data_IF_135042797266
#
_entry.id   IF_135042797266
#
_cell.length_a   1.000
_cell.length_b   1.000
_cell.length_c   1.000
_cell.angle_alpha   90.00
_cell.angle_beta   90.00
_cell.angle_gamma   90.00
#
_symmetry.space_group_name_H-M   'P 1'
#
loop_
_entity.id
_entity.type
_entity.pdbx_description
1 polymer ?
#
# COMPACT_ATOMS: atom_id res chain seq x y z
N UNK A 1 6.64 13.62 -13.65
CA UNK A 1 5.69 14.66 -14.03
C UNK A 1 5.25 15.05 -12.73
N UNK A 2 4.21 14.80 -12.68
CA UNK A 2 3.12 15.10 -11.53
C UNK A 2 3.89 15.20 -10.15
N UNK A 3 4.63 14.55 -9.72
CA UNK A 3 5.67 14.99 -8.56
C UNK A 3 6.14 15.89 -8.23
N UNK A 4 7.00 15.91 -9.09
CA UNK A 4 8.08 17.23 -9.59
C UNK A 4 7.44 18.35 -9.68
N UNK A 5 6.36 18.60 -10.71
CA UNK A 5 5.84 20.22 -11.04
C UNK A 5 5.25 20.24 -9.03
N UNK A 6 4.34 19.05 -8.31
CA UNK A 6 3.74 19.27 -6.86
C UNK A 6 5.15 19.86 -6.10
N UNK A 7 6.02 19.13 -6.19
CA UNK A 7 7.45 19.29 -5.33
C UNK A 7 7.77 21.32 -5.48
N UNK A 8 8.43 21.35 -6.76
CA UNK A 8 8.74 22.66 -7.42
C UNK A 8 8.09 23.51 -6.50
N UNK A 9 6.75 23.67 -6.86
CA UNK A 9 5.63 24.72 -6.73
C UNK A 9 4.92 24.61 -5.00
N UNK A 10 5.26 23.49 -4.45
CA UNK A 10 4.92 22.53 -3.49
C UNK A 10 3.34 23.03 -3.35
N UNK A 11 3.24 22.73 -4.06
CA UNK A 11 0.99 22.18 -4.03
C UNK A 11 0.92 21.32 -3.84
N UNK A 12 -0.09 21.28 -2.70
CA UNK A 12 -0.77 20.26 -2.28
C UNK A 12 -2.13 19.37 -2.78
N UNK A 13 -2.84 20.53 -3.45
CA UNK A 13 -3.84 19.87 -4.30
C UNK A 13 -2.80 19.07 -5.69
N UNK A 14 -1.62 19.59 -6.32
CA UNK A 14 -1.23 18.77 -7.30
C UNK A 14 -0.83 17.55 -6.82
N UNK A 15 -0.25 17.53 -5.62
CA UNK A 15 0.39 16.44 -4.94
C UNK A 15 -0.62 15.35 -4.33
N UNK A 16 -1.93 15.99 -4.17
CA UNK A 16 -3.44 14.86 -4.04
C UNK A 16 -3.40 14.25 -5.12
N UNK A 17 -3.40 14.70 -6.61
CA UNK A 17 -3.78 13.96 -7.73
C UNK A 17 -2.63 13.48 -7.88
N UNK A 18 -0.82 13.34 -7.56
CA UNK A 18 -0.31 12.65 -7.80
C UNK A 18 -0.17 11.31 -6.50
N UNK A 19 -0.57 11.59 -6.16
CA UNK A 19 -1.18 10.16 -4.95
C UNK A 19 -2.16 9.47 -5.93
N UNK A 20 -3.49 10.04 -5.38
CA UNK A 20 -4.61 9.21 -6.99
C UNK A 20 -3.78 8.58 -8.25
N UNK A 21 -2.57 9.31 -8.00
CA UNK A 21 -2.10 7.98 -10.05
C UNK A 21 -1.05 7.23 -9.29
N UNK A 22 -0.23 7.43 -8.16
CA UNK A 22 0.54 6.37 -7.64
C UNK A 22 -0.50 5.39 -7.21
N UNK A 23 -1.57 5.58 -6.54
CA UNK A 23 -2.43 4.59 -6.31
C UNK A 23 -3.35 3.57 -7.88
N UNK A 24 -3.01 4.46 -8.26
CA UNK A 24 -3.61 3.73 -9.74
C UNK A 24 -2.94 3.31 -10.31
N UNK A 25 -1.36 3.91 -10.37
CA UNK A 25 0.09 3.12 -10.75
C UNK A 25 0.36 1.63 -10.00
N UNK A 26 -0.05 1.46 -8.59
CA UNK A 26 0.42 0.79 -7.86
C UNK A 26 -0.58 -0.58 -7.79
N UNK A 27 -1.68 0.19 -8.34
CA UNK A 27 -2.96 -0.62 -8.79
C UNK A 27 -3.05 -1.63 -10.10
N UNK A 28 -2.70 -0.58 -10.96
CA UNK A 28 -2.54 -1.08 -12.56
C UNK A 28 -1.44 -2.30 -12.75
N UNK A 29 0.07 -1.97 -11.49
CA UNK A 29 0.97 -2.70 -11.68
C UNK A 29 0.76 -4.32 -10.95
N UNK A 30 -0.20 -4.60 -10.49
CA UNK A 30 -0.05 -5.53 -9.43
C UNK A 30 -0.60 -7.08 -10.41
N UNK A 31 -1.43 -6.45 -12.07
CA UNK A 31 -1.54 -6.99 -12.95
C UNK A 31 -0.60 -7.87 -13.39
N UNK A 32 0.69 -7.31 -13.31
CA UNK A 32 1.45 -7.90 -13.78
C UNK A 32 2.64 -8.69 -12.42
N UNK A 33 1.60 -9.22 -11.76
CA UNK A 33 2.23 -10.46 -10.65
C UNK A 33 1.23 -11.35 -11.52
N UNK A 34 0.44 -11.39 -12.19
CA UNK A 34 0.12 -12.52 -12.42
C UNK A 34 0.15 -12.99 -14.04
N UNK A 35 1.61 -12.03 -14.40
CA UNK A 35 2.06 -12.65 -15.93
C UNK A 35 3.33 -13.11 -15.42
N UNK A 36 3.96 -13.49 -16.76
CA UNK A 36 5.44 -13.67 -16.40
C UNK A 36 6.06 -12.73 -16.20
N UNK A 37 7.72 -13.00 -15.49
CA UNK A 37 8.60 -11.90 -15.04
C UNK A 37 8.45 -10.16 -16.22
N UNK A 38 8.34 -8.82 -15.70
CA UNK A 38 8.51 -8.03 -16.46
C UNK A 38 8.39 -6.71 -16.03
N UNK A 39 9.37 -5.44 -16.40
CA UNK A 39 9.53 -4.91 -15.75
C UNK A 39 8.65 -3.53 -14.74
N UNK A 40 7.50 -4.01 -15.58
CA UNK A 40 6.32 -3.11 -15.27
C UNK A 40 5.83 -3.58 -13.76
N UNK A 41 6.09 -4.63 -13.29
CA UNK A 41 5.78 -5.22 -11.93
C UNK A 41 6.47 -3.95 -10.95
N UNK A 42 7.92 -3.68 -11.16
CA UNK A 42 8.27 -2.90 -10.02
C UNK A 42 7.61 -1.50 -10.12
N UNK A 43 6.90 -1.09 -10.70
CA UNK A 43 5.80 0.05 -10.91
C UNK A 43 4.90 0.26 -9.62
N UNK A 44 4.69 -1.09 -8.81
CA UNK A 44 4.69 -1.30 -7.81
C UNK A 44 5.45 -0.80 -6.37
N UNK A 45 6.49 -0.49 -6.52
CA UNK A 45 7.88 -0.69 -5.73
C UNK A 45 7.53 0.83 -5.46
N UNK A 46 7.44 1.42 -6.21
CA UNK A 46 7.16 3.10 -5.56
C UNK A 46 6.18 3.26 -4.89
N UNK A 47 4.90 2.45 -4.45
CA UNK A 47 4.54 2.44 -3.09
C UNK A 47 5.10 2.17 -1.93
N UNK A 48 6.39 1.82 -2.20
CA UNK A 48 7.27 0.93 -1.11
C UNK A 48 6.90 -0.28 -0.56
N UNK A 49 5.94 -0.75 -0.89
CA UNK A 49 5.34 -2.49 -1.08
C UNK A 49 6.11 -2.81 -1.62
N UNK A 50 6.65 -4.42 -1.56
CA UNK A 50 8.29 -4.80 -2.32
C UNK A 50 6.73 -5.91 -3.50
N UNK A 51 7.31 -5.52 -4.61
CA UNK A 51 6.40 -6.30 -5.73
C UNK A 51 7.09 -7.53 -5.44
N UNK A 52 8.22 -8.05 -5.15
CA UNK A 52 8.10 -9.61 -4.64
C UNK A 52 7.53 -10.35 -3.70
N UNK A 53 7.31 -9.46 -2.38
CA UNK A 53 6.52 -9.88 -1.50
C UNK A 53 4.77 -10.00 -1.95
N UNK A 54 4.37 -8.83 -2.17
CA UNK A 54 3.31 -8.68 -2.88
C UNK A 54 2.60 -9.66 -3.55
N UNK A 55 3.62 -10.51 -4.80
CA UNK A 55 3.10 -11.65 -5.98
C UNK A 55 3.30 -12.96 -4.75
N UNK A 56 4.17 -12.75 -3.70
CA UNK A 56 3.97 -14.08 -2.61
C UNK A 56 2.39 -14.05 -1.82
N UNK A 57 2.14 -13.00 -0.87
CA UNK A 57 0.77 -12.97 -0.35
C UNK A 57 -0.18 -12.91 -1.18
N UNK A 58 -0.26 -11.87 -2.22
CA UNK A 58 -1.19 -11.56 -2.89
C UNK A 58 -1.67 -12.52 -3.80
N UNK A 59 -0.70 -12.97 -5.06
CA UNK A 59 -0.90 -13.99 -6.00
C UNK A 59 -0.98 -15.66 -5.52
N UNK A 60 -0.55 -15.86 -4.51
CA UNK A 60 -0.25 -16.96 -3.64
C UNK A 60 -1.11 -17.41 -2.74
N UNK A 61 -1.41 -16.60 -1.64
CA UNK A 61 -2.05 -16.48 -0.19
C UNK A 61 -3.77 -15.74 -0.55
N UNK A 62 -3.82 -14.45 -0.79
CA UNK A 62 -5.21 -13.99 -1.18
C UNK A 62 -6.06 -14.36 -2.03
N UNK A 63 -5.23 -14.68 -3.37
CA UNK A 63 -6.10 -15.39 -4.30
C UNK A 63 -6.25 -16.91 -4.36
N UNK A 64 -6.06 -17.61 -3.09
CA UNK A 64 -6.35 -19.26 -3.16
C UNK A 64 -6.92 -18.93 -1.91
N UNK A 65 -6.97 -18.14 -1.19
CA UNK A 65 -7.64 -18.24 0.27
C UNK A 65 -8.47 -17.23 0.44
N UNK A 66 -8.96 -16.49 -0.53
CA UNK A 66 -9.32 -15.28 -0.26
C UNK A 66 -10.48 -14.88 0.52
N UNK A 67 -10.56 -13.93 1.63
CA UNK A 67 -11.20 -13.35 2.91
C UNK A 67 -11.49 -14.60 3.34
N UNK A 68 -10.97 -15.61 3.59
CA UNK A 68 -10.79 -16.93 4.90
C UNK A 68 -9.43 -16.46 5.92
N UNK A 69 -9.55 -17.40 7.36
CA UNK A 69 -8.33 -17.15 8.05
C UNK A 69 -7.05 -17.83 7.71
N UNK A 70 -7.04 -18.42 6.32
CA UNK A 70 -5.57 -18.21 5.98
C UNK A 70 -5.16 -17.63 4.70
N UNK A 71 -5.83 -16.35 4.61
CA UNK A 71 -5.48 -15.10 3.79
C UNK A 71 -4.39 -14.02 4.69
N UNK A 72 -3.55 -14.22 3.99
CA UNK A 72 -2.46 -13.18 4.83
C UNK A 72 -2.69 -11.98 4.74
N UNK A 73 -3.74 -11.47 3.64
CA UNK A 73 -3.59 -9.64 3.91
C UNK A 73 -4.84 -9.75 4.95
N UNK A 74 -5.59 -10.57 5.14
CA UNK A 74 -6.85 -10.69 6.15
C UNK A 74 -5.61 -10.59 7.88
N UNK A 75 -4.48 -11.61 7.70
CA UNK A 75 -4.37 -12.47 9.01
C UNK A 75 -3.21 -11.19 9.62
N UNK A 76 -2.47 -10.16 8.19
CA UNK A 76 -2.45 -8.60 8.56
C UNK A 76 -2.86 -7.73 9.39
N UNK A 77 -4.07 -7.51 9.01
CA UNK A 77 -4.85 -6.96 9.23
C UNK A 77 -5.55 -7.31 10.76
N UNK A 78 -5.59 -8.44 11.14
CA UNK A 78 -5.91 -8.87 12.55
C UNK A 78 -5.20 -8.04 13.57
N UNK A 79 -5.05 -8.06 15.16
CA UNK A 79 -6.66 -8.23 15.55
C UNK A 79 -7.28 -6.81 15.13
N UNK A 80 -6.34 -6.02 14.58
CA UNK A 80 -7.04 -4.83 14.13
C UNK A 80 -8.45 -4.47 14.12
N UNK A 81 -8.70 -4.77 12.59
CA UNK A 81 -9.82 -4.58 12.38
C UNK A 81 -10.72 -5.50 12.03
N UNK A 82 -10.51 -6.85 12.30
CA UNK A 82 -11.15 -7.56 12.60
C UNK A 82 -12.30 -8.01 11.17
N UNK A 83 -11.83 -7.96 9.99
CA UNK A 83 -12.34 -8.19 8.76
C UNK A 83 -13.58 -9.27 8.66
N UNK A 84 -12.94 -10.89 9.30
CA UNK A 84 -14.22 -11.50 9.28
C UNK A 84 -15.09 -11.24 10.26
N UNK A 85 -16.87 -12.34 9.58
CA UNK A 85 -18.09 -12.36 10.41
C UNK A 85 -17.96 -12.82 11.69
N UNK A 86 -16.56 -12.85 12.39
CA UNK A 86 -16.38 -13.12 14.23
C UNK A 86 -17.09 -12.29 15.05
N UNK A 87 -17.30 -12.49 16.30
CA UNK A 87 -18.01 -11.74 17.40
C UNK A 87 -16.62 -10.48 17.63
N UNK A 88 -16.46 -9.47 17.13
CA UNK A 88 -15.92 -8.18 17.39
C UNK A 88 -15.59 -7.70 18.26
N UNK A 89 -15.08 -7.33 19.16
CA UNK A 89 -14.71 -6.48 20.07
C UNK A 89 -15.11 -5.52 19.69
N UNK A 90 -15.72 -4.78 21.11
CA UNK A 90 -16.67 -3.47 20.85
C UNK A 90 -16.16 -2.73 20.15
N UNK A 91 -14.29 -2.10 20.89
CA UNK A 91 -14.31 -1.18 20.50
C UNK A 91 -13.77 -1.11 18.94
N UNK A 92 -13.47 -2.52 18.44
CA UNK A 92 -13.33 -2.51 16.70
C UNK A 92 -14.41 -2.51 16.25
N UNK A 93 -15.63 -3.08 16.90
CA UNK A 93 -17.08 -3.06 16.15
C UNK A 93 -17.57 -1.39 15.83
N UNK A 94 -17.43 -0.59 16.87
CA UNK A 94 -18.15 0.89 16.73
C UNK A 94 -16.96 2.12 16.51
N UNK A 95 -15.66 1.76 16.86
CA UNK A 95 -14.68 2.97 16.48
C UNK A 95 -13.63 2.39 15.20
N UNK A 96 -14.08 1.54 14.84
CA UNK A 96 -13.09 0.82 12.91
C UNK A 96 -12.73 2.16 12.48
N UNK A 97 -14.24 2.89 12.57
CA UNK A 97 -14.66 3.57 10.99
C UNK A 97 -13.68 4.75 11.38
N UNK A 98 -13.30 5.24 12.87
CA UNK A 98 -12.63 6.46 13.26
C UNK A 98 -11.31 6.22 12.98
N UNK A 99 -10.56 5.02 13.10
CA UNK A 99 -9.32 4.28 13.14
C UNK A 99 -8.41 4.19 11.82
N UNK A 100 -9.94 3.22 11.22
CA UNK A 100 -9.25 2.50 9.85
C UNK A 100 -8.56 3.57 8.89
N UNK A 101 -8.92 5.38 8.78
CA UNK A 101 -8.10 6.00 8.17
C UNK A 101 -6.63 5.61 7.72
N UNK A 102 -6.04 5.93 9.18
CA UNK A 102 -4.80 6.02 9.77
C UNK A 102 -4.26 4.59 9.35
N UNK A 103 -5.00 3.45 9.55
CA UNK A 103 -4.67 2.38 9.19
C UNK A 103 -4.09 2.43 7.70
N UNK A 104 -5.27 2.83 6.78
CA UNK A 104 -5.17 3.16 5.36
C UNK A 104 -4.10 4.13 4.92
N UNK A 105 -3.69 5.42 5.65
CA UNK A 105 -2.38 5.78 5.28
C UNK A 105 -1.52 5.77 6.18
N UNK A 106 -1.33 4.31 6.13
CA UNK A 106 0.02 4.26 7.13
C UNK A 106 0.43 2.67 6.50
N UNK A 107 -0.25 2.01 5.60
CA UNK A 107 -0.27 0.87 4.83
C UNK A 107 1.08 0.82 3.65
N UNK A 108 1.60 1.76 3.27
CA UNK A 108 3.12 1.87 2.55
C UNK A 108 3.95 2.13 3.42
N UNK A 109 3.85 2.81 4.33
CA UNK A 109 5.18 2.98 5.47
C UNK A 109 5.25 1.91 6.28
N UNK A 110 4.31 1.09 6.82
CA UNK A 110 3.98 0.02 7.53
C UNK A 110 4.83 -1.18 6.55
N UNK A 111 4.51 -1.56 5.50
CA UNK A 111 5.42 -2.55 4.53
C UNK A 111 6.61 -2.08 4.56
N UNK A 112 7.18 -0.68 4.22
CA UNK A 112 8.23 -0.51 4.36
C UNK A 112 9.31 -0.97 5.20
N UNK A 113 8.61 -0.65 6.10
CA UNK A 113 9.47 -0.01 7.51
C UNK A 113 9.51 -1.86 8.21
N UNK A 114 8.41 -2.71 8.20
CA UNK A 114 9.00 -4.15 8.46
C UNK A 114 9.98 -4.48 7.19
N UNK A 115 9.69 -4.21 6.04
CA UNK A 115 10.37 -5.04 4.73
C UNK A 115 11.97 -4.58 5.08
N UNK A 116 11.99 -3.33 5.60
CA UNK A 116 13.68 -2.79 5.75
C UNK A 116 13.80 -3.73 6.84
N UNK A 117 13.19 -3.48 8.26
CA UNK A 117 13.93 -4.36 9.04
C UNK A 117 14.04 -5.77 9.58
N UNK A 118 13.24 -6.67 8.39
CA UNK A 118 13.58 -7.92 7.76
C UNK A 118 15.14 -8.46 7.18
N UNK A 119 15.48 -6.76 6.52
CA UNK A 119 17.04 -6.92 5.28
C UNK A 119 17.79 -6.66 6.64
N UNK A 120 17.60 -5.75 8.04
CA UNK A 120 18.25 -4.99 8.34
C UNK A 120 18.87 -6.16 9.49
N UNK A 121 17.71 -7.21 9.78
CA UNK A 121 17.72 -8.34 10.83
C UNK A 121 18.49 -9.65 10.16
N UNK A 122 19.12 -9.72 8.81
CA UNK A 122 19.21 -10.77 7.95
C UNK A 122 18.40 -11.74 7.67
N UNK A 123 17.38 -11.37 7.88
CA UNK A 123 15.76 -12.73 7.71
C UNK A 123 15.32 -12.07 5.74
N UNK A 124 15.75 -11.48 5.43
CA UNK A 124 15.29 -10.90 3.33
C UNK A 124 16.72 -10.88 3.31
N UNK A 125 17.07 -10.73 1.90
CA UNK A 125 17.83 -10.14 1.49
C UNK A 125 17.67 -8.44 0.60
N UNK A 126 18.42 -8.08 0.42
CA UNK A 126 18.72 -7.02 0.03
C UNK A 126 18.12 -6.88 -1.98
N UNK A 127 17.15 -6.24 -2.25
CA UNK A 127 16.90 -5.89 -3.70
C UNK A 127 16.91 -4.79 -4.13
N UNK A 128 17.40 -4.41 -5.35
CA UNK A 128 17.62 -2.93 -5.57
C UNK A 128 16.17 -2.56 -6.03
N UNK A 129 14.96 -3.25 -6.20
CA UNK A 129 13.66 -2.44 -6.78
C UNK A 129 13.73 -1.32 -4.95
N UNK A 130 13.86 -1.93 -4.13
CA UNK A 130 14.14 -0.57 -3.01
C UNK A 130 14.65 0.36 -3.13
N UNK A 131 15.22 0.52 -4.08
CA UNK A 131 15.60 1.96 -4.50
C UNK A 131 15.00 2.72 -5.21
N UNK A 132 13.63 2.36 -5.99
CA UNK A 132 12.78 2.95 -6.57
C UNK A 132 12.20 3.92 -6.24
N UNK A 133 11.28 3.99 -4.82
CA UNK A 133 10.92 5.26 -4.25
C UNK A 133 11.68 6.30 -4.18
N UNK A 134 13.08 5.68 -3.75
CA UNK A 134 14.05 7.08 -3.65
C UNK A 134 14.68 7.99 -5.03
N UNK A 135 14.35 7.15 -6.13
CA UNK A 135 14.79 7.98 -7.41
C UNK A 135 13.93 9.27 -7.67
N UNK A 136 12.52 9.04 -7.16
CA UNK A 136 11.74 10.94 -7.79
C UNK A 136 12.48 11.85 -6.60
N UNK A 137 12.51 11.62 -5.38
CA UNK A 137 13.23 12.65 -4.26
C UNK A 137 14.58 12.97 -5.18
N UNK A 138 15.57 11.97 -4.95
CA UNK A 138 17.07 12.35 -5.58
C UNK A 138 16.67 13.17 -7.06
N UNK A 139 15.88 12.58 -7.95
CA UNK A 139 16.12 13.20 -9.33
C UNK A 139 15.67 14.67 -9.43
N UNK A 140 14.45 15.21 -8.53
CA UNK A 140 13.89 16.59 -8.05
C UNK A 140 15.11 17.16 -7.40
N UNK A 141 15.83 17.05 -6.83
CA UNK A 141 17.01 17.55 -5.88
C UNK A 141 17.77 17.96 -6.82
N UNK A 142 18.23 16.96 -7.82
CA UNK A 142 19.75 17.19 -8.50
C UNK A 142 19.24 18.00 -10.00
N UNK A 143 17.88 17.88 -9.96
CA UNK A 143 18.01 18.77 -11.41
C UNK A 143 16.69 20.48 -10.94
N UNK A 144 16.59 20.54 -9.84
CA UNK A 144 16.17 21.56 -9.44
C UNK A 144 16.63 22.56 -8.08
N UNK A 145 17.38 21.59 -7.53
CA UNK A 145 18.06 22.50 -6.46
C UNK A 145 17.09 23.08 -4.96
N UNK A 146 15.65 22.24 -5.20
CA UNK A 146 14.75 22.00 -4.62
C UNK A 146 15.33 21.58 -3.52
N UNK A 147 15.00 22.50 -2.01
CA UNK A 147 15.08 22.13 -0.24
C UNK A 147 14.74 20.93 -0.58
N UNK A 148 15.55 20.03 0.41
CA UNK A 148 15.29 18.88 0.88
C UNK A 148 14.25 18.58 2.16
N UNK A 149 13.60 19.47 2.46
CA UNK A 149 12.74 19.49 3.51
C UNK A 149 11.30 19.68 2.39
N UNK A 150 11.12 20.29 1.65
CA UNK A 150 9.98 20.62 0.67
C UNK A 150 9.83 19.16 0.08
N UNK A 151 11.07 18.94 -0.79
CA UNK A 151 10.68 17.22 -1.64
C UNK A 151 10.36 16.28 -0.14
N UNK A 152 10.87 16.24 1.04
CA UNK A 152 10.40 15.19 2.12
C UNK A 152 8.89 15.07 2.06
N UNK A 153 8.54 16.77 2.60
CA UNK A 153 7.35 17.10 2.74
C UNK A 153 5.98 16.40 1.69
N UNK A 154 6.42 16.56 0.37
CA UNK A 154 5.57 16.61 -0.67
C UNK A 154 5.69 14.71 -1.15
N UNK A 155 6.92 14.40 -0.75
CA UNK A 155 7.01 13.07 -0.87
C UNK A 155 5.88 12.02 -0.15
N UNK A 156 5.79 12.79 0.80
CA UNK A 156 5.74 11.91 1.92
C UNK A 156 3.80 12.07 2.34
N UNK A 157 3.33 13.63 1.64
CA UNK A 157 2.19 13.66 1.61
C UNK A 157 1.36 12.50 0.41
N UNK A 158 1.80 12.67 -0.55
CA UNK A 158 1.92 11.65 -1.96
C UNK A 158 1.83 10.26 -1.76
N UNK A 159 2.84 9.82 -1.03
CA UNK A 159 2.52 8.25 -0.37
C UNK A 159 1.33 8.73 0.47
N UNK A 160 1.02 9.06 1.18
CA UNK A 160 0.32 9.58 2.15
C UNK A 160 -1.55 9.23 1.62
N UNK A 161 -1.62 10.26 0.67
CA UNK A 161 -2.68 9.83 -0.58
C UNK A 161 -3.01 8.70 -1.08
N UNK A 162 -1.69 8.02 -2.39
CA UNK A 162 -1.68 6.92 -2.19
C UNK A 162 -1.91 5.67 -1.25
N UNK A 163 -1.67 5.61 -0.23
CA UNK A 163 -1.72 4.39 0.86
C UNK A 163 -2.83 4.49 1.12
N UNK A 164 -3.76 5.80 1.47
CA UNK A 164 -4.98 5.48 2.07
C UNK A 164 -5.78 5.39 0.50
N UNK A 165 -5.93 5.93 -0.51
CA UNK A 165 -6.56 5.63 -1.55
C UNK A 165 -6.70 4.25 -1.76
N UNK A 166 -5.01 3.50 -1.60
CA UNK A 166 -5.38 2.01 -1.78
C UNK A 166 -5.51 0.92 -0.84
N UNK A 167 -5.81 1.56 0.66
CA UNK A 167 -6.31 0.85 1.01
C UNK A 167 -8.29 1.23 1.59
N UNK A 168 -8.43 2.33 1.01
CA UNK A 168 -9.75 2.40 1.04
C UNK A 168 -10.08 1.86 -0.11
N UNK A 169 -10.44 1.41 -1.37
CA UNK A 169 -10.13 0.64 -2.37
C UNK A 169 -10.29 -0.67 -2.14
N UNK A 170 -8.46 -0.94 -1.91
CA UNK A 170 -8.60 -2.06 -2.02
C UNK A 170 -9.07 -3.34 -1.14
N UNK A 171 -9.20 -2.90 0.77
CA UNK A 171 -9.54 -3.65 2.06
C UNK A 171 -10.73 -3.79 1.45
N UNK A 172 -12.07 -2.60 1.28
CA UNK A 172 -12.92 -1.96 1.53
C UNK A 172 -13.90 -2.41 0.16
N UNK A 173 -13.26 -1.83 -0.92
CA UNK A 173 -14.54 -1.85 -2.17
C UNK A 173 -14.19 -3.13 -2.52
N UNK A 174 -13.17 -4.05 -2.94
CA UNK A 174 -12.95 -5.29 -3.59
C UNK A 174 -13.15 -6.35 -2.99
N UNK A 175 -12.79 -6.46 -1.69
CA UNK A 175 -12.63 -7.52 -1.22
C UNK A 175 -13.75 -7.95 0.41
N UNK A 176 -14.39 -6.57 1.01
CA UNK A 176 -15.50 -6.77 2.13
C UNK A 176 -16.59 -5.83 1.69
N UNK A 177 -17.50 -6.32 0.47
CA UNK A 177 -18.55 -5.75 -0.05
C UNK A 177 -19.42 -7.00 1.22
N UNK A 178 -20.47 -6.56 1.23
CA UNK A 178 -21.40 -7.53 2.43
C UNK A 178 -22.07 -8.51 1.65
N UNK A 179 -21.63 -8.90 0.06
CA UNK A 179 -22.43 -9.76 -0.43
C UNK A 179 -20.94 -10.74 -1.17
N UNK A 180 -19.80 -10.33 -0.58
CA UNK A 180 -18.67 -10.92 -0.87
C UNK A 180 -18.63 -12.23 0.09
N UNK A 181 -18.55 -13.60 -0.58
CA UNK A 181 -17.73 -14.40 0.84
C UNK A 181 -17.04 -14.11 1.63
N UNK A 182 -17.00 -14.31 3.03
CA UNK A 182 -16.02 -14.40 4.41
C UNK A 182 -16.42 -15.65 4.48
N UNK A 183 -15.14 -16.21 5.30
CA UNK A 183 -15.09 -17.74 6.41
C UNK A 183 -15.73 -17.04 7.51
N UNK A 184 -16.80 -17.88 8.10
CA UNK A 184 -17.36 -17.61 9.31
C UNK A 184 -18.70 -17.12 8.35
N UNK A 185 -19.30 -16.47 7.51
CA UNK A 185 -20.69 -16.44 6.92
C UNK A 185 -21.60 -17.44 7.36
N UNK A 186 -22.69 -16.46 7.67
CA UNK A 186 -23.67 -17.22 7.93
C UNK A 186 -24.21 -18.34 6.31
N UNK A 187 -24.65 -19.53 6.18
CA UNK A 187 -24.75 -20.44 4.71
C UNK A 187 -26.37 -19.55 4.55
N UNK A 188 -26.39 -18.91 2.97
CA UNK A 188 -27.51 -18.17 2.29
C UNK A 188 -27.92 -19.20 1.37
#
# INVERSE_FOLDING_TARGET
TLTFVATVTFNFKLGLVAGLVLYLTTVASHNFFHQRDNFRMYYFDFSLMSSRKWRVSHSMSHHMYTNTIRDLEIIQLEPYLQLLPNKKVWFVRYMSWAYSPIFYGALFFGAWSRDTLEVIQGKDGFSMARILPLLPPFAIYMLTGTSPVRIIVMCLWILLVGSFSFGVVGINAAHHHPDIFHDGDTPR
#
